data_IF_029589352980
#
_entry.id   IF_029589352980
#
_cell.length_a   1.000
_cell.length_b   1.000
_cell.length_c   1.000
_cell.angle_alpha   90.00
_cell.angle_beta   90.00
_cell.angle_gamma   90.00
#
_symmetry.space_group_name_H-M   'P 1'
#
loop_
_entity.id
_entity.type
_entity.pdbx_description
1 polymer ?
#
# COMPACT_ATOMS: atom_id res chain seq x y z
N UNK A 1 59.54 9.50 11.12
CA UNK A 1 58.40 9.19 12.24
C UNK A 1 57.01 8.14 11.26
N UNK A 2 57.16 6.73 12.00
CA UNK A 2 57.03 5.65 11.66
C UNK A 2 55.65 5.73 11.62
N UNK A 3 54.73 5.53 10.37
CA UNK A 3 53.06 5.39 10.22
C UNK A 3 52.87 4.38 10.08
N UNK A 4 53.06 3.45 10.60
CA UNK A 4 52.45 1.50 10.29
C UNK A 4 51.86 1.11 11.40
N UNK A 5 51.43 1.91 12.09
CA UNK A 5 50.26 1.17 13.27
C UNK A 5 49.20 1.12 13.15
N UNK A 6 48.67 -0.18 12.51
CA UNK A 6 47.46 -0.57 12.00
C UNK A 6 47.25 -1.10 13.59
N UNK A 7 46.03 -0.26 14.04
CA UNK A 7 44.45 -0.61 15.12
C UNK A 7 44.08 -1.76 14.61
N UNK A 8 44.25 -2.74 15.06
CA UNK A 8 43.29 -3.82 14.99
C UNK A 8 42.28 -3.64 16.04
N UNK A 9 40.86 -3.21 15.71
CA UNK A 9 39.91 -2.90 16.46
C UNK A 9 39.51 -4.55 16.94
N UNK A 10 39.90 -4.77 18.24
CA UNK A 10 39.50 -6.28 18.70
C UNK A 10 37.81 -5.96 19.47
N UNK A 11 37.13 -5.39 19.02
CA UNK A 11 35.71 -5.45 19.71
C UNK A 11 35.15 -6.07 18.12
N UNK A 12 34.56 -7.78 18.26
CA UNK A 12 33.47 -8.10 17.29
C UNK A 12 32.68 -7.07 17.61
N UNK A 13 31.46 -6.55 16.98
CA UNK A 13 30.23 -5.80 16.85
C UNK A 13 29.35 -6.39 17.23
N UNK A 14 28.84 -6.72 18.35
CA UNK A 14 27.69 -7.38 19.01
C UNK A 14 26.81 -6.47 19.28
N UNK A 15 27.22 -5.31 18.90
CA UNK A 15 25.48 -4.12 19.11
C UNK A 15 24.73 -4.32 18.12
N UNK A 16 25.14 -4.73 16.50
CA UNK A 16 24.34 -5.47 15.55
C UNK A 16 23.61 -6.38 15.42
N UNK A 17 24.25 -7.31 15.83
CA UNK A 17 23.71 -9.08 16.90
C UNK A 17 22.45 -8.55 18.20
N UNK A 18 22.55 -8.21 18.98
CA UNK A 18 21.82 -7.82 19.99
C UNK A 18 20.74 -6.94 19.23
N UNK A 19 21.08 -5.40 18.57
CA UNK A 19 20.24 -4.26 18.29
C UNK A 19 19.45 -5.53 16.57
N UNK A 20 19.74 -6.27 16.10
CA UNK A 20 18.88 -6.90 15.26
C UNK A 20 18.01 -7.77 16.05
N UNK A 21 18.78 -8.54 17.23
CA UNK A 21 17.70 -9.19 17.99
C UNK A 21 16.30 -8.94 18.71
N UNK A 22 16.71 -7.41 19.23
CA UNK A 22 15.96 -6.75 19.95
C UNK A 22 14.19 -5.99 19.13
N UNK A 23 14.92 -5.57 18.03
CA UNK A 23 14.14 -5.08 16.85
C UNK A 23 13.50 -6.25 16.13
N UNK A 24 13.87 -7.47 15.94
CA UNK A 24 13.20 -8.73 15.61
C UNK A 24 12.40 -9.05 16.49
N UNK A 25 12.39 -8.98 17.95
CA UNK A 25 11.39 -9.76 19.18
C UNK A 25 10.66 -8.21 19.44
N UNK A 26 10.66 -7.11 18.83
CA UNK A 26 10.36 -5.92 19.43
C UNK A 26 8.93 -6.09 18.00
N UNK A 27 9.49 -6.45 16.55
CA UNK A 27 8.53 -6.65 15.70
C UNK A 27 7.57 -7.58 15.57
N UNK A 28 7.89 -8.77 15.89
CA UNK A 28 7.29 -10.27 16.84
C UNK A 28 6.09 -9.66 17.11
N UNK A 29 6.07 -8.90 18.41
CA UNK A 29 5.39 -8.45 19.49
C UNK A 29 4.69 -7.62 18.92
N UNK A 30 4.69 -6.48 18.03
CA UNK A 30 4.43 -5.66 17.22
C UNK A 30 2.61 -6.10 16.14
N UNK A 31 3.44 -7.49 15.32
CA UNK A 31 2.37 -7.95 14.92
C UNK A 31 1.43 -8.69 15.45
N UNK A 32 2.50 -9.59 16.86
CA UNK A 32 1.02 -10.04 17.60
C UNK A 32 0.06 -9.35 18.15
N UNK A 33 0.50 -8.26 18.24
CA UNK A 33 -0.39 -7.52 19.03
C UNK A 33 -1.59 -6.93 17.86
N UNK A 34 -1.04 -6.52 16.73
CA UNK A 34 -2.07 -6.17 15.64
C UNK A 34 -2.94 -7.32 15.09
N UNK A 35 -2.56 -8.75 15.26
CA UNK A 35 -3.50 -9.97 14.92
C UNK A 35 -4.43 -10.01 16.39
N UNK A 36 -4.03 -9.68 17.23
CA UNK A 36 -5.21 -10.22 18.50
C UNK A 36 -5.99 -8.76 18.57
N UNK A 37 -5.16 -7.76 18.41
CA UNK A 37 -6.35 -7.08 18.32
C UNK A 37 -7.24 -6.49 17.23
N UNK A 38 -6.93 -7.13 15.67
CA UNK A 38 -8.27 -7.16 14.96
C UNK A 38 -8.74 -8.56 15.27
N UNK A 39 -8.53 -9.81 15.93
CA UNK A 39 -9.58 -10.58 16.19
C UNK A 39 -10.40 -10.08 17.33
N UNK A 40 -10.19 -9.58 18.41
CA UNK A 40 -10.63 -8.99 19.38
C UNK A 40 -11.78 -8.40 19.30
N UNK A 41 -11.19 -7.16 18.25
CA UNK A 41 -12.69 -6.38 17.76
C UNK A 41 -13.36 -6.83 16.71
N UNK A 42 -13.16 -7.68 16.03
CA UNK A 42 -13.92 -8.64 14.61
C UNK A 42 -14.99 -9.73 15.84
N UNK A 43 -14.28 -9.68 16.84
CA UNK A 43 -15.41 -11.14 17.45
C UNK A 43 -16.40 -10.14 18.82
N UNK A 44 -15.63 -8.48 19.15
CA UNK A 44 -16.68 -7.90 19.58
C UNK A 44 -17.90 -7.36 19.11
N UNK A 45 -17.47 -6.60 17.66
CA UNK A 45 -18.51 -6.21 16.87
C UNK A 45 -19.09 -7.38 15.54
N UNK A 46 -18.99 -8.34 15.79
CA UNK A 46 -19.01 -9.72 15.18
C UNK A 46 -19.21 -9.39 13.72
N UNK A 47 -17.85 -8.68 13.14
CA UNK A 47 -17.46 -8.68 12.01
C UNK A 47 -17.80 -9.64 11.42
N UNK A 48 -17.82 -9.35 9.65
CA UNK A 48 -17.83 -10.49 8.72
C UNK A 48 -16.56 -10.77 8.45
N UNK A 49 -15.40 -9.88 9.18
CA UNK A 49 -13.65 -10.44 8.24
C UNK A 49 -13.79 -10.83 9.95
N UNK A 50 -12.76 -11.80 9.94
CA UNK A 50 -11.73 -12.49 10.81
C UNK A 50 -10.58 -11.24 11.28
N UNK A 51 -10.40 -10.34 10.67
CA UNK A 51 -9.35 -9.16 11.37
C UNK A 51 -10.34 -7.92 10.91
N UNK A 52 -10.55 -7.16 11.65
CA UNK A 52 -11.35 -5.89 11.75
C UNK A 52 -10.75 -5.06 12.91
N UNK A 53 -10.98 -3.16 11.96
CA UNK A 53 -10.09 -2.05 12.80
C UNK A 53 -11.20 -1.08 12.96
N UNK A 54 -10.95 -0.31 13.68
CA UNK A 54 -11.71 1.16 13.37
C UNK A 54 -10.75 1.98 13.83
N UNK A 55 -10.93 3.65 13.18
CA UNK A 55 -10.02 4.67 13.35
C UNK A 55 -11.23 5.52 13.30
N UNK A 56 -11.14 6.54 14.66
CA UNK A 56 -12.16 7.92 14.76
C UNK A 56 -13.26 7.01 14.13
N UNK A 57 -13.84 6.18 15.66
CA UNK A 57 -15.42 5.72 15.68
C UNK A 57 -15.70 4.99 14.00
N UNK A 58 -14.48 4.92 13.06
CA UNK A 58 -15.34 4.20 11.34
C UNK A 58 -14.38 3.05 11.41
N UNK A 59 -15.10 2.14 10.44
CA UNK A 59 -14.66 0.95 10.03
C UNK A 59 -13.77 1.30 8.13
N UNK A 60 -12.59 1.93 8.58
CA UNK A 60 -12.03 2.29 6.98
C UNK A 60 -11.97 1.00 6.32
N UNK A 61 -11.75 1.24 5.20
CA UNK A 61 -11.14 -0.46 4.34
C UNK A 61 -10.23 -0.10 3.61
N UNK A 62 -10.00 1.57 3.27
CA UNK A 62 -8.27 1.81 2.44
C UNK A 62 -7.39 1.78 2.59
N UNK A 63 -6.31 1.93 1.83
CA UNK A 63 -5.25 2.22 2.27
C UNK A 63 -4.37 2.96 3.47
N UNK A 64 -4.93 4.00 3.79
CA UNK A 64 -4.14 5.05 4.79
C UNK A 64 -4.84 4.54 6.18
N UNK A 65 -5.62 4.48 5.94
CA UNK A 65 -6.68 4.36 7.34
C UNK A 65 -7.23 2.64 7.77
N UNK A 66 -7.35 1.99 7.19
CA UNK A 66 -8.29 0.80 6.95
C UNK A 66 -7.81 -0.17 6.89
N UNK A 67 -8.73 -1.70 6.41
CA UNK A 67 -8.09 -2.52 7.02
C UNK A 67 -7.49 -3.38 5.67
N UNK A 68 -7.59 -2.68 4.59
CA UNK A 68 -6.55 -2.84 3.43
C UNK A 68 -5.01 -2.04 3.65
N UNK A 69 -4.73 -1.17 4.24
CA UNK A 69 -3.40 -0.71 4.90
C UNK A 69 -2.61 -1.97 6.05
N UNK A 70 -3.79 -2.67 6.93
CA UNK A 70 -3.29 -3.14 7.83
C UNK A 70 -2.63 -4.32 7.01
N UNK A 71 -3.59 -5.15 6.09
CA UNK A 71 -3.22 -6.27 6.09
C UNK A 71 -1.79 -6.34 5.15
N UNK A 72 -1.70 -5.27 3.96
CA UNK A 72 -0.74 -4.37 3.41
C UNK A 72 0.53 -4.95 3.93
N UNK A 73 0.91 -3.89 5.45
CA UNK A 73 1.92 -3.99 6.44
C UNK A 73 2.18 -5.45 7.03
N UNK A 74 1.15 -6.15 7.23
CA UNK A 74 1.19 -7.77 7.48
C UNK A 74 1.73 -8.69 6.63
N UNK A 75 1.58 -8.53 5.50
CA UNK A 75 1.42 -9.04 4.74
C UNK A 75 3.31 -8.28 3.60
N UNK A 76 3.56 -7.52 4.07
CA UNK A 76 5.16 -7.55 4.17
C UNK A 76 6.13 -8.21 5.01
N UNK A 77 5.47 -8.12 6.21
CA UNK A 77 6.16 -8.60 7.69
C UNK A 77 5.71 -9.88 7.53
N UNK A 78 5.48 -10.60 6.28
CA UNK A 78 5.21 -12.34 6.70
C UNK A 78 6.20 -12.76 7.19
N UNK A 79 6.91 -12.64 7.47
CA UNK A 79 8.30 -13.59 7.86
C UNK A 79 8.05 -13.79 9.39
N UNK A 80 6.92 -12.85 9.90
CA UNK A 80 6.67 -12.77 11.76
C UNK A 80 5.27 -13.30 11.73
N UNK A 81 4.64 -14.12 10.18
CA UNK A 81 3.56 -14.34 10.44
C UNK A 81 3.52 -16.11 10.66
N UNK A 82 2.47 -16.81 11.62
CA UNK A 82 2.43 -18.11 11.08
C UNK A 82 1.83 -18.37 10.46
N UNK A 83 1.72 -19.66 9.81
CA UNK A 83 0.49 -20.37 8.85
C UNK A 83 -0.64 -20.27 9.35
N UNK A 84 -0.43 -20.41 10.58
CA UNK A 84 -1.90 -20.20 10.49
C UNK A 84 -2.55 -19.20 11.16
N UNK A 85 -1.86 -18.11 11.14
CA UNK A 85 -2.21 -16.48 11.04
C UNK A 85 -2.38 -16.19 9.83
N UNK A 86 -1.93 -16.48 9.00
CA UNK A 86 -2.33 -16.32 7.44
C UNK A 86 -3.32 -16.61 6.98
N UNK A 87 -3.55 -18.32 7.81
CA UNK A 87 -4.90 -19.00 6.99
C UNK A 87 -5.81 -18.50 7.49
N UNK A 88 -5.70 -18.54 8.47
CA UNK A 88 -7.30 -18.46 9.39
C UNK A 88 -7.35 -16.74 9.47
N UNK A 89 -6.89 -16.06 9.64
CA UNK A 89 -6.89 -14.84 9.95
C UNK A 89 -6.50 -13.50 8.72
N UNK A 90 -5.32 -13.59 8.03
CA UNK A 90 -5.24 -12.66 7.40
C UNK A 90 -6.00 -12.92 5.96
N UNK A 91 -5.56 -13.88 5.41
CA UNK A 91 -6.44 -14.64 3.83
C UNK A 91 -7.78 -14.52 3.81
N UNK A 92 -8.64 -15.25 5.31
CA UNK A 92 -10.29 -14.68 5.15
C UNK A 92 -10.57 -13.39 5.08
N UNK A 93 -9.37 -12.58 5.81
CA UNK A 93 -9.69 -10.63 5.75
C UNK A 93 -9.30 -10.31 3.93
N UNK A 94 -8.69 -10.71 3.75
CA UNK A 94 -8.89 -10.33 2.00
C UNK A 94 -9.83 -10.70 0.90
N UNK A 95 -10.35 -12.02 1.55
CA UNK A 95 -11.96 -12.19 0.73
C UNK A 95 -12.28 -11.50 1.09
N UNK A 96 -12.87 -11.14 2.09
CA UNK A 96 -13.94 -10.04 2.92
C UNK A 96 -14.01 -8.91 1.99
N UNK A 97 -12.02 -8.21 1.83
CA UNK A 97 -12.30 -7.25 1.08
C UNK A 97 -12.57 -7.08 -0.57
N UNK A 98 -12.16 -8.24 -1.16
CA UNK A 98 -12.79 -8.64 -2.13
C UNK A 98 -14.33 -8.68 -2.50
N UNK A 99 -15.13 -9.08 -1.45
CA UNK A 99 -16.57 -9.09 -1.20
C UNK A 99 -17.20 -7.47 -1.22
N UNK A 100 -16.26 -6.49 -0.92
CA UNK A 100 -16.38 -5.19 -0.78
C UNK A 100 -16.14 -4.64 -1.91
N UNK A 101 -15.95 -4.84 -2.96
CA UNK A 101 -15.85 -4.12 -4.80
C UNK A 101 -17.33 -4.05 -5.02
N UNK A 102 -17.04 -2.75 -5.36
CA UNK A 102 -18.57 -2.10 -6.01
C UNK A 102 -18.70 -3.08 -7.57
N UNK A 103 -19.38 -3.23 -8.39
CA UNK A 103 -20.02 -3.59 -9.79
C UNK A 103 -19.00 -2.60 -10.52
N UNK A 104 -18.48 -1.44 -10.52
CA UNK A 104 -17.83 -0.53 -10.88
C UNK A 104 -16.15 -1.17 -10.55
N UNK A 105 -16.17 -2.21 -10.14
CA UNK A 105 -14.72 -2.82 -9.77
C UNK A 105 -13.93 -1.72 -8.63
N UNK A 106 -14.24 -0.99 -8.24
CA UNK A 106 -14.27 0.11 -6.96
C UNK A 106 -14.02 0.10 -5.68
N UNK A 107 -13.65 0.51 -4.42
CA UNK A 107 -14.00 -0.01 -3.33
C UNK A 107 -14.25 1.20 -2.35
N UNK A 108 -15.36 1.06 -1.50
CA UNK A 108 -15.88 1.97 -0.14
C UNK A 108 -14.67 2.53 -0.02
N UNK A 109 -15.12 3.50 1.18
CA UNK A 109 -13.71 4.08 1.66
C UNK A 109 -14.17 3.30 3.13
N UNK A 110 -15.23 2.97 4.07
CA UNK A 110 -15.67 2.34 4.94
C UNK A 110 -16.70 1.17 4.52
N UNK A 111 -16.64 0.76 5.65
CA UNK A 111 -18.01 -0.52 5.41
C UNK A 111 -19.38 -0.26 5.27
N UNK A 112 -19.43 1.01 5.91
CA UNK A 112 -21.16 1.30 6.05
C UNK A 112 -21.53 2.44 4.26
N UNK A 113 -20.40 2.74 3.80
CA UNK A 113 -20.22 3.77 2.68
C UNK A 113 -21.05 2.95 1.27
N UNK A 114 -21.90 2.94 0.43
CA UNK A 114 -22.31 2.90 -0.13
C UNK A 114 -21.29 3.82 -1.83
N UNK A 115 -21.18 5.24 -1.52
CA UNK A 115 -20.73 5.87 -2.32
C UNK A 115 -19.07 5.65 -3.24
N UNK A 116 -19.69 5.24 -4.13
CA UNK A 116 -18.61 4.66 -5.25
C UNK A 116 -17.96 6.43 -5.93
N UNK A 117 -17.28 7.07 -5.25
CA UNK A 117 -16.24 8.14 -6.04
C UNK A 117 -15.14 8.38 -5.31
N UNK A 118 -14.40 7.62 -4.59
CA UNK A 118 -12.97 7.89 -3.96
C UNK A 118 -12.28 7.25 -5.05
N UNK A 119 -11.19 7.53 -6.18
CA UNK A 119 -10.04 6.34 -6.55
C UNK A 119 -9.21 7.29 -5.87
N UNK A 120 -8.44 7.46 -5.27
CA UNK A 120 -7.43 7.60 -4.22
C UNK A 120 -6.76 6.29 -3.29
N UNK A 121 -5.38 6.66 -3.50
CA UNK A 121 -4.50 5.54 -2.22
C UNK A 121 -5.06 5.77 -1.11
N UNK A 122 -5.31 6.69 -0.64
CA UNK A 122 -6.29 6.70 0.60
C UNK A 122 -7.40 5.79 1.56
N UNK A 123 -8.55 5.84 -0.56
CA UNK A 123 -9.91 5.20 -0.34
C UNK A 123 -10.01 4.94 -1.78
N UNK A 124 -10.51 3.71 -2.00
CA UNK A 124 -10.40 3.28 -3.04
C UNK A 124 -9.64 2.29 -3.76
N UNK A 125 -9.97 1.95 -5.21
CA UNK A 125 -9.07 0.79 -5.61
C UNK A 125 -7.60 1.04 -5.85
N UNK A 126 -6.91 2.16 -6.05
CA UNK A 126 -5.76 2.55 -5.73
C UNK A 126 -4.92 1.78 -4.76
N UNK A 127 -5.57 1.86 -3.85
CA UNK A 127 -4.73 1.41 -2.66
C UNK A 127 -5.24 0.02 -2.32
N UNK A 128 -5.97 -0.45 -2.85
CA UNK A 128 -6.23 -2.21 -3.22
C UNK A 128 -5.62 -2.92 -4.25
N UNK A 129 -5.07 -2.17 -5.69
CA UNK A 129 -4.16 -2.41 -6.33
C UNK A 129 -2.98 -3.36 -5.78
N UNK A 130 -2.70 -2.14 -5.16
CA UNK A 130 -1.10 -2.55 -4.43
C UNK A 130 -0.91 -3.73 -3.32
N UNK A 131 -1.94 -4.15 -2.36
CA UNK A 131 -2.56 -4.75 -1.66
C UNK A 131 -2.59 -6.56 -2.04
N UNK A 132 -3.50 -6.34 -3.14
CA UNK A 132 -3.77 -7.52 -4.19
C UNK A 132 -2.77 -8.09 -5.14
N UNK A 133 -1.93 -7.15 -5.61
CA UNK A 133 -0.78 -7.15 -6.35
C UNK A 133 0.70 -8.36 -4.79
N UNK A 134 0.55 -7.68 -3.63
CA UNK A 134 1.00 -8.20 -2.55
C UNK A 134 0.80 -9.65 -2.15
N UNK A 135 -0.80 -9.59 -1.87
CA UNK A 135 -1.32 -10.71 -1.59
C UNK A 135 -1.04 -11.97 -2.58
N UNK A 136 -1.05 -11.72 -4.01
CA UNK A 136 -1.01 -12.77 -4.85
C UNK A 136 0.69 -13.65 -5.25
N UNK A 137 1.12 -12.52 -4.95
CA UNK A 137 2.73 -12.85 -4.45
C UNK A 137 3.40 -13.78 -3.79
N UNK A 138 2.35 -13.51 -2.30
CA UNK A 138 2.70 -13.79 -1.02
C UNK A 138 2.23 -14.63 -0.35
N UNK A 139 0.69 -14.56 -0.77
CA UNK A 139 -0.37 -15.78 -0.10
C UNK A 139 -0.85 -16.93 -1.25
N UNK A 140 0.14 -17.87 -1.84
CA UNK A 140 -0.32 -18.74 -2.50
C UNK A 140 -0.95 -18.92 -3.65
N UNK A 141 -0.36 -17.29 -4.91
CA UNK A 141 -0.35 -17.10 -6.31
C UNK A 141 -2.02 -17.72 -6.46
N UNK A 142 -3.03 -17.30 -5.46
CA UNK A 142 -4.41 -17.58 -5.77
C UNK A 142 -4.87 -16.59 -6.84
N UNK A 143 -4.83 -16.47 -7.87
CA UNK A 143 -5.48 -15.71 -9.50
C UNK A 143 -6.63 -15.03 -8.96
N UNK A 144 -7.05 -14.95 -8.31
CA UNK A 144 -7.95 -14.46 -8.21
C UNK A 144 -7.85 -12.62 -7.05
N UNK A 145 -6.87 -12.96 -6.58
CA UNK A 145 -6.13 -11.67 -6.00
C UNK A 145 -5.69 -10.98 -7.18
N UNK A 146 -4.59 -11.47 -8.18
CA UNK A 146 -4.22 -10.90 -9.48
C UNK A 146 -5.86 -10.23 -10.32
N UNK A 147 -6.86 -10.67 -10.20
CA UNK A 147 -8.02 -10.69 -10.92
C UNK A 147 -8.61 -9.49 -10.01
N UNK A 148 -8.41 -9.35 -8.79
CA UNK A 148 -9.25 -7.90 -8.26
C UNK A 148 -8.48 -7.05 -8.70
N UNK A 149 -6.78 -6.95 -8.64
CA UNK A 149 -5.92 -5.99 -8.85
C UNK A 149 -5.84 -5.33 -9.97
N UNK A 150 -5.80 -6.22 -11.40
CA UNK A 150 -6.26 -5.80 -12.47
C UNK A 150 -7.45 -4.83 -12.75
N UNK A 151 -8.56 -5.83 -12.24
CA UNK A 151 -10.10 -4.98 -12.45
C UNK A 151 -9.65 -3.21 -11.44
N UNK A 152 -8.93 -3.07 -10.37
CA UNK A 152 -8.70 -2.14 -9.87
C UNK A 152 -8.07 -1.54 -10.84
N UNK A 153 -6.82 -1.53 -11.62
CA UNK A 153 -6.24 -0.94 -12.74
C UNK A 153 -7.15 -0.80 -13.50
N UNK A 154 -8.49 -1.22 -14.29
CA UNK A 154 -9.18 -1.09 -15.30
C UNK A 154 -10.01 0.36 -14.91
N UNK A 155 -10.72 0.68 -13.37
CA UNK A 155 -11.16 1.29 -12.79
C UNK A 155 -10.30 2.65 -12.93
N UNK A 156 -8.90 2.78 -12.48
CA UNK A 156 -7.82 3.66 -11.90
C UNK A 156 -7.86 4.00 -13.45
N UNK A 157 -7.35 3.32 -14.32
CA UNK A 157 -7.79 4.25 -15.76
C UNK A 157 -8.68 4.51 -16.44
N UNK A 158 -10.03 4.38 -16.11
CA UNK A 158 -11.23 5.21 -16.85
C UNK A 158 -11.23 6.51 -15.70
N UNK A 159 -11.01 6.30 -14.50
CA UNK A 159 -11.38 7.25 -13.30
C UNK A 159 -10.37 8.12 -12.57
N UNK A 160 -8.90 7.39 -12.70
CA UNK A 160 -7.68 7.88 -12.13
C UNK A 160 -7.28 9.27 -12.17
N UNK A 161 -7.51 10.10 -13.79
CA UNK A 161 -7.07 11.31 -13.30
C UNK A 161 -8.19 12.36 -12.87
N UNK A 162 -7.67 12.92 -11.48
CA UNK A 162 -8.37 13.23 -10.79
C UNK A 162 -8.52 14.65 -10.83
N UNK A 163 -9.60 15.55 -11.18
CA UNK A 163 -9.73 17.08 -10.54
C UNK A 163 -9.42 17.77 -8.94
N UNK A 164 -9.12 16.83 -8.42
CA UNK A 164 -8.55 17.24 -6.88
C UNK A 164 -7.30 17.44 -7.11
N UNK A 165 -6.01 17.20 -8.03
CA UNK A 165 -4.76 17.44 -7.79
C UNK A 165 -3.85 15.65 -8.56
N UNK A 166 -2.81 16.17 -8.26
CA UNK A 166 -1.85 15.44 -8.64
C UNK A 166 -0.92 14.56 -7.65
N UNK A 167 -1.13 15.08 -6.53
CA UNK A 167 -0.45 14.44 -5.61
C UNK A 167 -0.27 12.92 -5.04
N UNK A 168 0.05 12.43 -4.35
CA UNK A 168 0.71 10.96 -4.23
C UNK A 168 -0.66 10.44 -3.11
N UNK A 169 -1.48 10.97 -2.00
CA UNK A 169 -2.18 10.21 -1.56
C UNK A 169 -3.75 10.51 -1.90
N UNK A 170 -4.18 11.34 -2.83
CA UNK A 170 -5.38 11.48 -3.39
C UNK A 170 -5.33 12.28 -4.53
N UNK A 171 -3.86 12.03 -5.32
CA UNK A 171 -3.88 12.60 -6.89
C UNK A 171 -3.26 11.71 -7.64
N UNK A 172 -3.16 12.11 -9.02
CA UNK A 172 -2.69 11.40 -10.08
C UNK A 172 -1.54 10.78 -9.58
N UNK A 173 -0.34 11.38 -9.26
CA UNK A 173 0.67 10.55 -9.02
C UNK A 173 0.44 9.31 -8.46
N UNK A 174 -0.38 9.50 -7.50
CA UNK A 174 -0.48 8.24 -6.27
C UNK A 174 -1.01 7.44 -7.28
N UNK A 175 -2.13 6.85 -7.93
CA UNK A 175 -2.66 6.27 -8.54
C UNK A 175 -1.84 5.97 -10.25
N UNK A 176 -1.00 6.14 -10.66
CA UNK A 176 -0.03 6.30 -11.01
C UNK A 176 0.81 4.84 -10.87
N UNK A 177 1.14 4.76 -9.45
CA UNK A 177 2.21 3.79 -8.79
C UNK A 177 1.17 2.61 -8.63
N UNK A 178 -0.37 2.73 -9.02
CA UNK A 178 -0.86 1.21 -8.98
C UNK A 178 -0.64 0.66 -10.24
N UNK A 179 -0.43 1.28 -11.51
CA UNK A 179 -0.14 0.77 -12.95
C UNK A 179 1.65 0.23 -12.27
N UNK A 180 2.42 0.74 -11.79
CA UNK A 180 3.83 0.50 -11.26
C UNK A 180 3.68 -1.14 -11.00
N UNK A 181 2.89 -0.93 -9.61
CA UNK A 181 2.73 -2.11 -9.14
C UNK A 181 1.93 -3.44 -10.20
N UNK A 182 1.37 -3.44 -10.68
CA UNK A 182 0.35 -4.32 -11.48
C UNK A 182 1.38 -4.40 -12.60
N UNK A 183 2.21 -3.63 -13.12
CA UNK A 183 3.55 -4.00 -14.34
C UNK A 183 4.42 -4.61 -13.29
N UNK A 184 4.82 -4.19 -12.21
CA UNK A 184 5.94 -5.19 -11.56
C UNK A 184 5.71 -6.48 -11.13
N UNK A 185 4.24 -7.11 -10.66
CA UNK A 185 3.95 -7.86 -10.78
C UNK A 185 3.60 -9.17 -12.05
N UNK A 186 2.82 -8.12 -12.81
CA UNK A 186 2.48 -9.05 -14.67
C UNK A 186 3.72 -8.71 -15.67
N UNK A 187 4.46 -8.15 -15.28
CA UNK A 187 5.45 -7.89 -16.54
C UNK A 187 4.82 -6.88 -18.02
N UNK A 188 3.25 -7.27 -18.04
CA UNK A 188 2.60 -6.76 -18.60
C UNK A 188 3.18 -5.05 -18.87
N UNK A 189 3.87 -5.12 -20.38
CA UNK A 189 3.81 -3.31 -20.55
C UNK A 189 3.06 -2.51 -20.86
N UNK A 190 1.48 -3.21 -21.25
CA UNK A 190 -0.07 -1.99 -20.65
C UNK A 190 0.48 -1.21 -19.67
N UNK A 191 0.47 -2.11 -18.38
CA UNK A 191 0.31 -1.02 -16.97
C UNK A 191 1.87 -0.31 -17.23
N UNK A 192 2.92 -0.28 -17.34
CA UNK A 192 4.01 0.93 -17.80
C UNK A 192 3.53 1.46 -18.25
N UNK A 193 2.98 1.51 -19.99
CA UNK A 193 2.30 2.45 -20.73
C UNK A 193 1.15 3.16 -20.01
N UNK A 194 0.27 2.66 -19.24
CA UNK A 194 -0.68 3.30 -18.22
C UNK A 194 -0.08 4.54 -17.15
N UNK A 195 1.16 3.74 -17.00
CA UNK A 195 1.85 4.73 -15.88
C UNK A 195 2.59 5.86 -16.59
N UNK A 196 3.09 5.90 -17.47
CA UNK A 196 3.76 6.84 -18.14
C UNK A 196 2.72 7.76 -18.64
N UNK A 197 1.10 7.27 -18.99
CA UNK A 197 0.41 8.12 -19.29
C UNK A 197 -0.14 9.19 -18.57
N UNK A 198 0.26 8.61 -16.70
CA UNK A 198 -0.60 9.24 -15.80
C UNK A 198 0.76 10.16 -15.29
N UNK A 199 2.36 9.65 -15.52
CA UNK A 199 3.35 10.64 -15.69
C UNK A 199 3.38 11.98 -16.73
N UNK A 200 2.91 11.47 -17.65
CA UNK A 200 2.85 12.77 -19.01
C UNK A 200 1.49 13.39 -18.38
N UNK A 201 1.01 13.00 -17.72
CA UNK A 201 -0.17 14.20 -17.24
C UNK A 201 0.24 14.85 -16.07
N UNK A 202 1.06 14.64 -15.05
CA UNK A 202 1.82 15.18 -14.39
C UNK A 202 2.70 16.22 -14.75
N UNK A 203 3.13 16.56 -16.04
CA UNK A 203 3.58 17.56 -16.87
C UNK A 203 3.07 18.40 -16.97
N UNK A 204 1.76 18.49 -17.15
CA UNK A 204 1.11 19.51 -17.12
C UNK A 204 0.67 20.00 -15.29
N UNK A 205 1.32 20.07 -14.44
CA UNK A 205 0.57 19.96 -13.11
C UNK A 205 0.58 21.35 -13.36
N UNK A 206 -0.35 21.93 -12.44
CA UNK A 206 -1.34 23.07 -12.23
C UNK A 206 -2.28 23.19 -13.13
N UNK A 207 -2.16 22.80 -13.97
CA UNK A 207 -3.52 23.15 -15.23
C UNK A 207 -4.85 22.62 -15.03
N UNK A 208 -4.87 21.19 -14.35
CA UNK A 208 -6.15 20.69 -14.65
C UNK A 208 -6.79 20.80 -12.86
N UNK A 209 -6.22 21.12 -11.73
CA UNK A 209 -6.44 21.23 -10.76
C UNK A 209 -7.40 22.26 -10.40
N UNK A 210 -8.41 21.88 -9.78
CA UNK A 210 -9.39 22.79 -8.99
C UNK A 210 -9.56 23.21 -8.06
N UNK A 211 -7.97 22.84 -7.28
CA UNK A 211 -7.98 23.79 -5.96
C UNK A 211 -6.44 23.42 -6.00
N UNK A 212 -5.63 24.20 -4.90
CA UNK A 212 -4.24 24.35 -4.36
C UNK A 212 -4.47 22.94 -3.01
N UNK A 213 -3.53 22.22 -3.11
CA UNK A 213 -3.10 21.69 -1.88
C UNK A 213 -3.52 22.51 -0.57
N UNK A 214 -3.77 21.86 0.20
CA UNK A 214 -3.64 22.33 1.78
C UNK A 214 -2.14 22.62 1.97
N UNK A 215 -1.28 21.65 1.68
CA UNK A 215 0.43 22.09 1.74
C UNK A 215 1.34 21.37 0.70
N UNK A 216 1.31 22.49 -0.63
CA UNK A 216 1.37 22.51 -1.53
C UNK A 216 2.63 21.66 -2.43
N UNK A 217 4.03 21.69 -1.63
CA UNK A 217 5.03 21.25 -1.32
C UNK A 217 5.65 19.72 -0.65
N UNK A 218 3.95 19.20 0.14
CA UNK A 218 4.56 18.32 0.34
C UNK A 218 4.65 16.91 -0.08
N UNK A 219 5.11 15.88 0.41
CA UNK A 219 4.92 14.78 -0.06
C UNK A 219 3.83 13.98 -0.24
N UNK A 220 2.63 13.76 0.51
CA UNK A 220 1.51 13.46 0.37
C UNK A 220 0.19 14.15 -0.47
N UNK A 221 0.53 15.47 -0.52
CA UNK A 221 -0.36 16.45 -0.93
C UNK A 221 -0.05 17.38 -1.98
N UNK A 222 1.43 17.37 -2.26
CA UNK A 222 1.99 18.76 -2.62
C UNK A 222 2.94 18.06 -4.20
N UNK A 223 3.57 19.18 -4.21
CA UNK A 223 4.85 18.89 -5.91
C UNK A 223 5.61 17.92 -5.37
N UNK A 224 6.21 17.77 -4.11
CA UNK A 224 7.35 16.51 -3.78
C UNK A 224 7.15 15.15 -4.51
N UNK A 225 5.78 14.74 -3.49
CA UNK A 225 5.35 13.56 -3.90
C UNK A 225 5.06 13.42 -5.80
N UNK A 226 5.11 14.14 -6.37
CA UNK A 226 4.98 14.26 -7.73
C UNK A 226 6.39 14.25 -8.34
N UNK A 227 6.97 15.24 -7.67
CA UNK A 227 8.42 14.72 -8.22
C UNK A 227 8.94 13.36 -8.44
N UNK A 228 8.78 13.05 -7.02
CA UNK A 228 8.97 11.76 -6.62
C UNK A 228 8.76 10.46 -7.27
N UNK A 229 7.57 10.44 -7.68
CA UNK A 229 6.90 9.64 -8.84
C UNK A 229 7.37 9.68 -10.19
N UNK A 230 7.89 11.42 -10.52
CA UNK A 230 8.26 11.29 -11.74
C UNK A 230 9.71 10.74 -11.94
N UNK A 231 10.59 10.86 -10.89
CA UNK A 231 11.88 10.25 -10.55
C UNK A 231 11.57 8.94 -10.43
N UNK A 232 10.89 8.16 -9.86
CA UNK A 232 10.54 6.89 -9.68
C UNK A 232 10.16 6.05 -11.10
N UNK A 233 9.28 6.93 -11.92
CA UNK A 233 9.41 6.56 -13.40
C UNK A 233 10.84 6.26 -14.15
N UNK A 234 12.32 7.09 -14.03
CA UNK A 234 12.94 6.43 -14.53
C UNK A 234 13.42 5.13 -14.18
N UNK A 235 12.79 4.53 -13.12
CA UNK A 235 13.13 3.01 -12.98
C UNK A 235 12.24 1.99 -12.23
N UNK A 236 11.24 1.68 -12.96
CA UNK A 236 9.84 1.39 -12.81
C UNK A 236 9.97 0.28 -12.36
N UNK A 237 11.00 -0.78 -12.43
CA UNK A 237 10.62 -2.03 -11.89
C UNK A 237 11.96 -1.93 -10.31
N UNK A 238 12.12 -0.54 -9.61
CA UNK A 238 12.59 -0.56 -8.67
C UNK A 238 11.60 0.61 -7.64
N UNK A 239 10.82 0.97 -8.66
CA UNK A 239 9.88 2.16 -8.17
C UNK A 239 8.95 1.57 -6.94
N UNK A 240 9.05 2.28 -5.67
CA UNK A 240 8.41 2.16 -4.43
C UNK A 240 7.65 3.50 -3.91
N UNK A 241 5.99 2.99 -3.97
CA UNK A 241 5.45 3.88 -3.02
C UNK A 241 5.93 4.42 -1.85
N UNK A 242 6.12 5.58 -1.60
CA UNK A 242 6.73 5.87 -0.76
C UNK A 242 6.50 6.11 0.37
N UNK A 243 7.27 5.45 1.52
CA UNK A 243 6.37 5.67 3.24
C UNK A 243 5.40 3.87 3.12
N UNK A 244 5.53 3.49 2.42
CA UNK A 244 3.99 2.79 2.32
C UNK A 244 4.95 1.03 1.67
N UNK A 245 5.51 1.42 0.67
CA UNK A 245 6.43 0.13 0.22
C UNK A 245 7.82 -0.23 0.83
N UNK A 246 8.18 -1.53 0.78
CA UNK A 246 9.51 -1.47 2.02
C UNK A 246 10.66 -2.19 1.41
#
# INVERSE_FOLDING_TARGET
MDTTRHYKNQFEDYSILVSHNIVKDDTNMVVSCIINSGISYATSHRSNSPLMYSWHDTEYIGAAHGLAGILYMLLQAQQYLTQVQIDNYVKPSLYYLQKLQFASGNFPSSVDNSSDRLIHWCHGAPGMSALFCLAYKVVFEDITFLETAIQCGEVIWARGLLRKGYSICHGVAGNGYSFIHLFQQTKDIKYLYRACKFAEWCFDYGLHQNRSPDRPFSLFEGLAGVIYFLIDMQQPHLAKFPMYDV
#
